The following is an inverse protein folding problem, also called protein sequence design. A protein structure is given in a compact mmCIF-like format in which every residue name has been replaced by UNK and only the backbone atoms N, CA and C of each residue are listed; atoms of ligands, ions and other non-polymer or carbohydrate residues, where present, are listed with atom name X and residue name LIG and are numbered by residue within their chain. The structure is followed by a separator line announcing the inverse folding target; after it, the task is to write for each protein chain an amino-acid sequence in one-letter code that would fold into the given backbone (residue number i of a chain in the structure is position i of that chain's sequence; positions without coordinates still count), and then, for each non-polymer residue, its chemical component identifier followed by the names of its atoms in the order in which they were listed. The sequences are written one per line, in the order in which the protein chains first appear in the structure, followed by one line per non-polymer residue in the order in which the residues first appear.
data_IF_960932516404
#
_entry.id   IF_960932516404
#
_cell.length_a   1.000
_cell.length_b   1.000
_cell.length_c   1.000
_cell.angle_alpha   90.00
_cell.angle_beta   90.00
_cell.angle_gamma   90.00
#
_symmetry.space_group_name_H-M   'P 1'
#
loop_
_entity.id
_entity.type
_entity.pdbx_description
1 polymer ?
#
# COMPACT_ATOMS: atom_id res chain seq x y z
N UNK A 1 -27.42 -25.58 16.47
CA UNK A 1 -27.69 -24.19 16.85
C UNK A 1 -26.66 -24.20 16.96
N UNK A 2 -26.02 -22.92 15.42
CA UNK A 2 -24.94 -22.36 15.28
C UNK A 2 -23.83 -20.97 16.56
N UNK A 3 -23.39 -20.97 17.24
CA UNK A 3 -22.88 -20.15 18.11
C UNK A 3 -22.06 -19.46 16.73
N UNK A 4 -22.12 -17.80 16.44
CA UNK A 4 -21.69 -17.36 15.28
C UNK A 4 -20.94 -16.19 16.13
N UNK A 5 -19.69 -15.71 16.98
CA UNK A 5 -19.05 -14.43 16.85
C UNK A 5 -19.20 -13.56 15.87
N UNK A 6 -19.02 -12.70 15.80
CA UNK A 6 -18.75 -11.46 14.39
C UNK A 6 -17.59 -10.77 15.34
N UNK A 7 -16.74 -10.14 14.47
CA UNK A 7 -15.84 -8.97 14.71
C UNK A 7 -16.25 -8.04 13.82
N UNK A 8 -16.98 -6.62 14.53
CA UNK A 8 -17.08 -5.60 13.50
C UNK A 8 -16.23 -4.47 14.03
N UNK A 9 -15.06 -3.86 13.45
CA UNK A 9 -14.43 -3.17 13.87
C UNK A 9 -13.67 -2.92 14.49
N UNK A 10 -12.53 -3.47 15.21
CA UNK A 10 -11.80 -3.34 16.45
C UNK A 10 -12.33 -3.98 17.52
N UNK A 11 -13.75 -4.06 17.71
CA UNK A 11 -14.38 -4.41 18.76
C UNK A 11 -15.04 -6.12 18.66
N UNK A 12 -14.79 -6.23 19.64
CA UNK A 12 -14.94 -7.70 20.39
C UNK A 12 -16.59 -7.97 20.05
N UNK A 13 -17.59 -8.47 19.84
CA UNK A 13 -19.15 -8.48 19.61
C UNK A 13 -19.08 -10.20 19.98
N UNK A 14 -19.76 -10.28 21.28
CA UNK A 14 -20.34 -11.62 21.17
C UNK A 14 -21.87 -12.04 21.04
N UNK A 15 -22.13 -12.96 19.89
CA UNK A 15 -23.26 -13.19 19.73
C UNK A 15 -24.25 -14.20 20.23
N UNK A 16 -25.07 -13.78 20.93
CA UNK A 16 -26.13 -14.71 21.83
C UNK A 16 -27.51 -15.17 21.12
N UNK A 17 -27.67 -16.51 21.06
CA UNK A 17 -29.06 -16.65 20.72
C UNK A 17 -30.21 -16.17 21.48
N UNK A 18 -31.30 -15.60 20.79
CA UNK A 18 -32.25 -14.48 21.44
C UNK A 18 -33.60 -15.52 20.97
N UNK A 19 -34.20 -15.79 22.06
CA UNK A 19 -35.81 -15.96 21.96
C UNK A 19 -36.66 -14.99 22.40
N UNK A 20 -36.80 -14.04 21.71
CA UNK A 20 -38.10 -12.92 21.58
C UNK A 20 -38.04 -11.97 21.21
N UNK A 21 -38.76 -10.73 20.89
CA UNK A 21 -38.18 -9.43 20.16
C UNK A 21 -38.97 -8.50 21.28
N UNK A 22 -38.72 -7.33 21.01
CA UNK A 22 -39.54 -6.18 21.49
C UNK A 22 -38.18 -4.97 22.38
N UNK A 23 -37.76 -4.12 21.82
CA UNK A 23 -37.32 -2.92 21.94
C UNK A 23 -36.19 -2.84 23.28
N UNK A 24 -34.92 -2.79 22.75
CA UNK A 24 -33.59 -2.97 23.92
C UNK A 24 -32.62 -2.30 23.25
N UNK A 25 -32.69 -1.17 23.77
CA UNK A 25 -31.40 0.07 23.65
C UNK A 25 -30.20 -0.45 23.66
N UNK A 26 -29.62 -1.55 23.39
CA UNK A 26 -28.01 -2.35 23.37
C UNK A 26 -27.51 -2.95 22.37
N UNK A 27 -27.41 -2.37 21.82
CA UNK A 27 -26.72 -3.00 20.03
C UNK A 27 -27.62 -3.01 19.13
N UNK A 28 -27.46 -3.12 18.20
CA UNK A 28 -28.06 -3.92 16.73
C UNK A 28 -28.69 -4.82 16.44
N UNK A 29 -29.67 -5.37 16.87
CA UNK A 29 -30.40 -6.24 16.64
C UNK A 29 -30.96 -6.82 14.88
N UNK A 30 -30.23 -8.03 14.04
CA UNK A 30 -30.49 -8.50 12.62
C UNK A 30 -31.15 -9.47 13.23
N UNK A 31 -32.45 -10.04 12.69
CA UNK A 31 -33.71 -11.36 12.40
C UNK A 31 -33.25 -11.78 11.08
N UNK A 32 -32.93 -12.48 10.81
CA UNK A 32 -32.97 -13.46 9.89
C UNK A 32 -33.75 -14.74 9.58
N UNK A 33 -34.62 -15.09 8.48
CA UNK A 33 -36.04 -15.80 8.19
C UNK A 33 -35.19 -17.27 7.82
N UNK A 34 -34.53 -18.27 8.87
CA UNK A 34 -34.56 -19.24 8.13
C UNK A 34 -35.44 -20.32 7.70
N UNK A 35 -35.17 -21.24 7.33
CA UNK A 35 -36.14 -22.60 7.02
C UNK A 35 -36.18 -23.40 8.09
N UNK A 36 -36.91 -22.79 9.09
CA UNK A 36 -37.63 -23.89 10.39
C UNK A 36 -37.56 -22.91 11.43
N UNK A 37 -37.68 -22.22 11.34
CA UNK A 37 -37.64 -20.79 12.63
C UNK A 37 -36.64 -19.40 12.72
N UNK A 38 -37.33 -18.58 13.50
CA UNK A 38 -36.86 -17.40 13.77
C UNK A 38 -35.75 -17.08 14.75
N UNK A 39 -34.50 -17.03 14.05
CA UNK A 39 -32.85 -17.22 14.63
C UNK A 39 -32.91 -15.53 15.04
N UNK A 40 -32.80 -14.88 16.31
CA UNK A 40 -32.59 -13.47 16.43
C UNK A 40 -31.48 -13.70 16.79
N UNK A 41 -30.03 -12.55 16.82
CA UNK A 41 -28.62 -12.45 17.25
C UNK A 41 -28.33 -11.29 17.85
N UNK A 42 -28.26 -11.13 19.06
CA UNK A 42 -28.33 -9.84 19.52
C UNK A 42 -26.64 -9.56 19.77
N UNK A 43 -26.18 -8.51 19.02
CA UNK A 43 -24.63 -8.02 19.44
C UNK A 43 -24.49 -7.10 20.72
N UNK A 44 -23.42 -7.64 21.34
CA UNK A 44 -22.93 -6.73 22.41
C UNK A 44 -21.98 -6.49 22.05
N UNK A 45 -21.36 -4.70 22.05
CA UNK A 45 -20.64 -4.15 21.66
C UNK A 45 -19.55 -4.31 22.98
N UNK A 46 -18.27 -4.72 23.23
CA UNK A 46 -17.68 -4.93 24.05
C UNK A 46 -16.40 -3.80 23.86
N UNK A 47 -16.19 -2.76 24.65
CA UNK A 47 -15.16 -1.63 24.86
C UNK A 47 -13.76 -2.36 25.08
N UNK A 48 -12.63 -2.01 24.27
CA UNK A 48 -11.54 -2.70 24.67
C UNK A 48 -11.01 -2.21 25.60
N UNK A 49 -11.26 -1.50 26.61
CA UNK A 49 -11.35 -1.11 28.04
C UNK A 49 -12.17 -1.68 29.42
N UNK A 50 -13.00 -2.68 28.84
CA UNK A 50 -13.94 -3.49 29.44
C UNK A 50 -13.48 -4.84 30.17
N UNK A 51 -13.16 -5.33 30.96
CA UNK A 51 -12.25 -6.89 31.48
C UNK A 51 -13.95 -7.72 30.64
N UNK A 52 -13.60 -9.22 30.15
CA UNK A 52 -14.48 -9.89 29.74
C UNK A 52 -15.17 -10.40 30.89
N UNK A 53 -14.93 -10.48 32.17
CA UNK A 53 -15.76 -10.67 33.03
C UNK A 53 -16.58 -9.68 33.76
N UNK A 54 -16.35 -8.72 33.48
CA UNK A 54 -17.40 -7.67 33.88
C UNK A 54 -18.44 -7.37 32.14
N UNK A 55 -18.09 -7.48 31.79
CA UNK A 55 -19.23 -7.92 30.82
C UNK A 55 -20.08 -8.89 30.98
N UNK A 56 -19.63 -10.73 31.14
CA UNK A 56 -20.09 -11.61 31.61
C UNK A 56 -21.46 -11.07 32.69
N UNK A 57 -21.03 -10.40 33.63
CA UNK A 57 -21.58 -9.98 34.82
C UNK A 57 -22.31 -8.80 34.77
N UNK A 58 -22.46 -8.02 33.52
CA UNK A 58 -23.56 -7.15 33.55
C UNK A 58 -24.40 -8.28 32.44
N UNK A 59 -24.21 -9.11 31.55
CA UNK A 59 -24.82 -10.27 31.03
C UNK A 59 -25.58 -10.82 31.62
N UNK A 60 -25.08 -11.47 32.70
CA UNK A 60 -26.00 -12.27 33.94
C UNK A 60 -26.87 -11.62 34.39
N UNK A 61 -26.42 -10.50 35.15
CA UNK A 61 -26.86 -9.59 36.10
C UNK A 61 -28.48 -8.82 34.97
N UNK A 62 -28.61 -8.83 33.68
CA UNK A 62 -29.50 -8.85 32.80
C UNK A 62 -29.98 -9.52 32.38
N UNK A 63 -30.11 -11.10 32.56
CA UNK A 63 -31.16 -11.86 32.42
C UNK A 63 -31.60 -12.85 33.68
N UNK A 64 -30.33 -12.35 34.44
CA UNK A 64 -31.46 -12.65 35.95
C UNK A 64 -32.51 -11.64 36.50
N UNK A 65 -32.48 -10.02 35.70
CA UNK A 65 -33.82 -9.42 36.09
C UNK A 65 -34.84 -9.68 34.73
N UNK A 66 -34.50 -10.27 33.83
CA UNK A 66 -35.17 -10.83 32.99
C UNK A 66 -36.48 -12.16 33.18
N UNK A 67 -35.59 -13.70 33.87
CA UNK A 67 -35.71 -14.60 34.53
C UNK A 67 -37.05 -14.41 35.94
N UNK A 68 -36.78 -13.20 36.50
CA UNK A 68 -37.79 -13.00 37.16
C UNK A 68 -39.33 -12.63 36.46
N UNK A 69 -39.60 -12.45 35.76
CA UNK A 69 -40.62 -12.45 34.70
C UNK A 69 -40.83 -13.29 34.10
N UNK A 70 -40.22 -14.52 34.16
CA UNK A 70 -41.24 -15.84 33.29
C UNK A 70 -40.45 -17.00 34.04
N UNK A 71 -40.95 -18.84 33.31
CA UNK A 71 -39.82 -19.68 33.80
C UNK A 71 -39.15 -19.81 33.58
N UNK A 72 -38.03 -20.19 33.99
CA UNK A 72 -36.72 -20.47 33.33
C UNK A 72 -36.53 -21.49 32.38
N UNK A 73 -35.50 -21.16 31.42
CA UNK A 73 -35.67 -22.63 30.40
C UNK A 73 -34.45 -23.50 31.10
N UNK A 74 -34.53 -24.87 30.82
CA UNK A 74 -33.68 -26.01 31.57
C UNK A 74 -32.13 -26.02 31.12
N UNK A 75 -31.76 -25.05 30.04
CA UNK A 75 -30.72 -25.65 29.41
C UNK A 75 -29.58 -23.68 29.76
N UNK A 76 -30.04 -22.80 30.94
CA UNK A 76 -29.36 -21.61 30.92
C UNK A 76 -28.30 -21.60 31.88
N UNK A 77 -28.26 -22.51 32.21
CA UNK A 77 -26.78 -22.99 33.35
C UNK A 77 -25.89 -23.22 32.89
N UNK A 78 -26.12 -24.60 31.78
CA UNK A 78 -25.26 -25.04 30.80
C UNK A 78 -25.11 -24.50 30.01
N UNK A 79 -25.58 -23.48 29.13
CA UNK A 79 -25.26 -22.57 27.91
C UNK A 79 -24.17 -21.23 28.85
N UNK A 80 -24.49 -20.76 30.20
CA UNK A 80 -24.00 -19.86 30.93
C UNK A 80 -22.40 -20.55 31.22
N UNK A 81 -22.28 -21.62 31.62
CA UNK A 81 -21.02 -22.74 31.97
C UNK A 81 -20.15 -22.91 30.49
N UNK A 82 -20.49 -22.80 29.62
CA UNK A 82 -20.01 -23.58 28.42
C UNK A 82 -19.28 -22.13 27.55
N UNK A 83 -20.34 -20.83 27.65
CA UNK A 83 -19.74 -19.69 27.43
C UNK A 83 -18.41 -19.30 28.64
N UNK A 84 -18.41 -19.66 29.55
CA UNK A 84 -17.49 -19.01 30.56
C UNK A 84 -16.83 -20.12 30.58
N UNK A 85 -16.59 -21.40 30.02
CA UNK A 85 -15.19 -22.22 29.60
C UNK A 85 -14.79 -22.17 28.35
N UNK A 86 -15.75 -21.47 27.51
CA UNK A 86 -15.11 -20.92 26.09
C UNK A 86 -14.26 -19.75 26.45
N UNK A 87 -14.50 -18.45 27.38
CA UNK A 87 -13.81 -17.45 27.93
C UNK A 87 -12.42 -18.32 28.91
N UNK A 88 -12.16 -18.61 29.26
CA UNK A 88 -11.41 -19.20 30.39
C UNK A 88 -10.29 -19.79 29.62
N UNK A 89 -10.64 -20.78 28.56
CA UNK A 89 -9.59 -21.78 27.61
C UNK A 89 -8.71 -21.26 26.69
N UNK A 90 -8.88 -19.46 26.27
CA UNK A 90 -8.55 -18.57 25.34
C UNK A 90 -8.45 -19.20 23.84
N UNK A 91 -9.19 -20.30 23.79
CA UNK A 91 -9.78 -20.70 22.81
C UNK A 91 -10.97 -20.04 22.12
N UNK A 92 -11.35 -18.86 21.88
CA UNK A 92 -12.04 -17.99 20.90
C UNK A 92 -11.16 -17.97 20.37
N UNK A 93 -11.58 -19.05 19.26
CA UNK A 93 -11.17 -18.97 17.45
C UNK A 93 -12.22 -18.06 17.39
N UNK A 94 -11.03 -17.12 17.15
CA UNK A 94 -11.51 -16.06 15.92
C UNK A 94 -12.31 -16.47 15.07
N UNK A 95 -13.30 -17.01 14.89
CA UNK A 95 -14.17 -16.93 13.56
C UNK A 95 -14.05 -15.90 12.30
N UNK A 96 -12.58 -15.98 11.80
CA UNK A 96 -12.29 -15.38 10.93
C UNK A 96 -13.36 -15.67 9.72
N UNK A 97 -14.83 -14.28 9.26
CA UNK A 97 -15.15 -14.38 8.47
C UNK A 97 -14.55 -14.89 7.01
N UNK A 98 -15.62 -16.21 7.00
CA UNK A 98 -15.32 -17.02 6.00
C UNK A 98 -15.76 -16.11 4.69
N UNK A 99 -16.45 -15.14 4.94
CA UNK A 99 -17.07 -14.52 3.86
C UNK A 99 -16.43 -12.87 3.36
N UNK A 100 -16.32 -12.34 2.11
CA UNK A 100 -16.14 -11.33 2.07
C UNK A 100 -16.90 -10.23 2.55
N UNK A 101 -16.09 -9.06 3.16
CA UNK A 101 -17.39 -7.97 3.92
C UNK A 101 -18.22 -7.19 2.22
N UNK A 102 -19.46 -6.72 3.14
CA UNK A 102 -20.15 -6.02 2.10
C UNK A 102 -19.31 -4.41 1.47
N UNK A 103 -20.00 -4.48 -0.01
CA UNK A 103 -19.12 -3.38 -0.78
C UNK A 103 -19.15 -2.05 -0.13
N UNK A 104 -18.32 -1.19 0.30
CA UNK A 104 -17.97 0.29 0.72
C UNK A 104 -17.97 1.02 -0.59
N UNK A 105 -18.53 1.99 -1.08
CA UNK A 105 -18.69 2.49 -2.21
C UNK A 105 -17.74 4.27 -1.75
N UNK A 106 -17.21 4.51 -2.80
CA UNK A 106 -16.43 5.92 -2.34
C UNK A 106 -17.55 6.69 -2.89
N UNK A 107 -18.63 7.08 -3.24
CA UNK A 107 -19.71 7.38 -3.80
C UNK A 107 -20.63 7.87 -2.17
N UNK A 108 -20.17 7.20 -0.95
CA UNK A 108 -21.11 7.43 0.18
C UNK A 108 -20.15 8.21 0.88
N UNK A 109 -19.07 8.82 0.96
CA UNK A 109 -18.02 9.21 1.52
C UNK A 109 -18.25 10.49 0.73
N UNK A 110 -17.88 11.85 1.24
CA UNK A 110 -17.67 13.12 1.02
C UNK A 110 -16.09 13.45 1.15
N UNK A 111 -15.50 12.46 1.86
CA UNK A 111 -14.23 13.50 2.02
C UNK A 111 -13.56 11.71 2.46
N UNK A 112 -11.97 11.60 2.84
CA UNK A 112 -11.71 10.22 3.14
C UNK A 112 -12.00 9.83 4.50
N UNK A 113 -12.59 9.00 4.85
CA UNK A 113 -12.73 8.53 5.97
C UNK A 113 -12.12 8.36 7.02
N UNK A 114 -12.32 8.73 8.39
CA UNK A 114 -11.67 8.64 9.46
C UNK A 114 -10.58 7.31 10.00
N UNK A 115 -11.13 6.13 9.55
CA UNK A 115 -10.48 5.11 9.70
C UNK A 115 -9.21 4.77 8.58
N UNK A 116 -9.33 5.78 7.80
CA UNK A 116 -8.45 5.27 6.54
C UNK A 116 -6.92 5.96 7.13
N UNK A 117 -7.25 7.11 8.41
CA UNK A 117 -5.96 7.60 8.97
C UNK A 117 -5.47 7.00 10.09
N UNK A 118 -6.20 5.68 10.33
CA UNK A 118 -5.69 4.81 11.31
C UNK A 118 -4.36 4.08 11.35
N UNK A 119 -3.33 4.43 11.98
CA UNK A 119 -2.07 4.55 12.14
C UNK A 119 -1.31 2.85 11.86
N UNK A 120 -2.26 1.71 11.75
CA UNK A 120 -2.41 0.33 11.74
C UNK A 120 -1.95 0.14 10.17
N UNK A 121 -1.12 -0.99 10.27
CA UNK A 121 -0.79 -1.34 8.89
C UNK A 121 -0.13 -3.04 9.42
N UNK A 122 -0.22 -3.48 8.34
CA UNK A 122 1.15 -4.84 8.10
C UNK A 122 2.08 -4.88 8.46
N UNK A 123 3.11 -5.84 9.14
CA UNK A 123 4.64 -5.38 9.57
C UNK A 123 5.60 -6.60 8.80
N UNK A 124 6.01 -7.14 8.50
CA UNK A 124 6.80 -8.22 8.77
C UNK A 124 7.60 -8.36 9.83
N UNK A 125 8.13 -9.48 10.35
CA UNK A 125 8.51 -10.23 11.44
C UNK A 125 10.13 -9.69 11.33
N UNK A 126 10.36 -9.82 10.59
CA UNK A 126 11.98 -9.45 10.63
C UNK A 126 12.45 -8.18 10.15
N UNK A 127 13.29 -7.21 10.80
CA UNK A 127 13.65 -5.88 10.47
C UNK A 127 14.89 -6.29 9.61
N UNK A 128 15.05 -5.18 8.73
CA UNK A 128 16.68 -4.92 8.04
C UNK A 128 17.56 -4.60 8.86
N UNK A 129 18.50 -4.60 9.27
CA UNK A 129 19.17 -4.42 9.92
C UNK A 129 20.50 -3.13 9.46
N UNK A 130 20.73 -2.23 9.82
CA UNK A 130 21.76 -1.14 9.21
C UNK A 130 22.85 -2.31 9.10
N UNK A 131 23.65 -2.01 7.54
CA UNK A 131 24.21 -2.90 7.30
C UNK A 131 26.02 -2.07 7.05
N UNK A 132 25.41 -0.90 7.60
CA UNK A 132 26.52 0.43 7.41
C UNK A 132 26.64 1.33 8.07
N UNK A 133 27.71 1.78 8.92
CA UNK A 133 27.12 2.97 9.59
C UNK A 133 26.20 4.33 8.78
N UNK A 134 27.01 4.61 7.65
CA UNK A 134 25.93 6.07 7.09
C UNK A 134 24.71 5.52 6.69
N UNK A 135 23.95 4.25 7.27
CA UNK A 135 22.83 3.92 6.95
C UNK A 135 22.24 4.86 7.45
N UNK A 136 20.62 5.46 6.82
CA UNK A 136 19.43 6.46 6.82
C UNK A 136 19.10 5.54 8.00
N UNK A 137 18.87 4.28 8.58
CA UNK A 137 18.17 3.69 9.51
C UNK A 137 19.03 3.92 10.83
N UNK A 138 20.34 4.56 10.45
CA UNK A 138 20.98 5.21 11.96
C UNK A 138 20.60 6.23 12.33
N UNK A 139 19.72 7.03 11.20
CA UNK A 139 19.68 8.43 11.21
C UNK A 139 18.98 8.97 13.04
N UNK A 140 19.43 10.13 13.59
CA UNK A 140 18.99 10.86 14.47
C UNK A 140 17.87 11.72 14.86
N UNK A 141 17.45 11.89 13.65
CA UNK A 141 16.10 12.53 13.15
C UNK A 141 15.11 12.12 13.63
N UNK A 142 14.30 12.85 14.87
CA UNK A 142 13.90 12.34 15.55
C UNK A 142 12.49 12.25 15.11
N UNK A 143 12.16 13.47 13.84
CA UNK A 143 10.59 13.35 12.98
C UNK A 143 10.65 11.85 12.33
N UNK A 144 12.05 11.89 11.90
CA UNK A 144 12.02 10.92 10.16
C UNK A 144 12.38 9.42 11.54
N UNK A 145 12.41 9.30 12.42
CA UNK A 145 11.86 8.02 13.52
C UNK A 145 11.58 7.64 13.97
N UNK A 146 10.55 8.96 14.39
CA UNK A 146 8.85 8.86 14.32
C UNK A 146 7.93 8.26 13.07
N UNK A 147 8.66 9.14 12.05
CA UNK A 147 7.01 8.72 10.82
C UNK A 147 8.09 7.40 10.31
N UNK A 148 9.40 6.92 10.13
CA UNK A 148 9.56 5.56 9.92
C UNK A 148 9.44 4.69 10.47
N UNK A 149 8.78 3.68 9.34
CA UNK A 149 8.74 2.07 10.27
C UNK A 149 9.74 1.27 9.18
N UNK A 150 10.20 0.93 9.99
CA UNK A 150 11.69 -0.32 9.05
C UNK A 150 10.99 -1.50 8.70
N UNK A 151 10.00 -2.26 9.25
CA UNK A 151 9.38 -3.25 8.99
C UNK A 151 7.80 -3.33 8.18
N UNK A 152 7.65 -2.06 8.03
CA UNK A 152 6.99 -2.20 7.23
C UNK A 152 6.74 -3.12 6.02
N UNK A 153 5.45 -3.87 5.71
CA UNK A 153 5.29 -4.87 4.36
C UNK A 153 4.97 -4.27 3.55
N UNK A 154 6.38 -4.35 2.48
CA UNK A 154 6.21 -3.59 1.26
C UNK A 154 5.76 -3.49 0.56
N UNK A 155 5.59 -5.68 -0.11
CA UNK A 155 5.02 -6.92 -1.41
C UNK A 155 4.34 -7.63 -0.76
N UNK A 156 2.94 -7.47 -1.97
CA UNK A 156 2.20 -8.65 -1.74
C UNK A 156 2.49 -9.69 -2.29
N UNK A 157 2.04 -10.85 -1.37
CA UNK A 157 1.60 -12.01 -2.10
C UNK A 157 1.37 -13.06 -2.07
N UNK A 158 0.50 -14.27 -2.12
CA UNK A 158 -0.73 -15.12 -1.71
C UNK A 158 -0.64 -15.31 -0.16
N UNK A 159 0.63 -15.83 0.08
CA UNK A 159 0.32 -15.99 1.86
C UNK A 159 0.32 -14.96 2.89
N UNK A 160 0.02 -13.47 2.24
CA UNK A 160 -0.10 -12.50 3.03
C UNK A 160 -2.11 -11.62 3.20
N UNK A 161 -3.04 -12.43 2.00
CA UNK A 161 -3.79 -12.49 2.74
C UNK A 161 -4.86 -13.01 2.79
N UNK A 162 -5.09 -13.33 3.99
CA UNK A 162 -6.05 -14.35 3.93
C UNK A 162 -7.62 -13.42 3.91
N UNK A 163 -9.13 -13.99 4.09
CA UNK A 163 -10.43 -13.10 4.21
C UNK A 163 -10.31 -11.93 5.41
N UNK A 164 -9.71 -11.96 6.93
CA UNK A 164 -9.71 -11.30 7.81
C UNK A 164 -8.74 -9.97 7.14
N UNK A 165 -7.75 -10.20 6.23
CA UNK A 165 -6.88 -8.76 5.43
C UNK A 165 -7.62 -8.42 4.47
N UNK A 166 -8.44 -9.10 3.55
CA UNK A 166 -9.22 -8.98 2.58
C UNK A 166 -10.41 -8.07 3.44
N UNK A 167 -10.57 -8.18 4.43
CA UNK A 167 -12.24 -7.48 5.22
C UNK A 167 -11.12 -6.10 5.15
N UNK A 168 -10.04 -6.16 6.05
CA UNK A 168 -9.52 -5.11 6.47
C UNK A 168 -9.43 -3.79 5.23
N UNK A 169 -9.04 -4.76 4.37
CA UNK A 169 -8.52 -3.79 3.59
C UNK A 169 -9.26 -3.73 2.63
N UNK A 170 -10.43 -3.93 2.19
CA UNK A 170 -11.33 -3.63 1.60
C UNK A 170 -12.19 -2.14 2.45
N UNK A 171 -11.88 -1.91 3.63
CA UNK A 171 -12.41 -0.31 4.06
C UNK A 171 -11.52 1.10 3.20
N UNK A 172 -10.44 0.31 2.50
CA UNK A 172 -9.69 2.01 2.13
C UNK A 172 -9.43 1.69 0.48
N UNK A 173 -9.12 2.76 0.17
CA UNK A 173 -10.01 3.32 -1.20
C UNK A 173 -8.54 2.89 -1.88
N UNK A 174 -8.71 2.42 -2.97
CA UNK A 174 -7.83 1.95 -4.32
C UNK A 174 -6.38 3.33 -4.24
N UNK A 175 -5.43 3.09 -4.27
CA UNK A 175 -4.37 2.16 -4.00
C UNK A 175 -3.93 1.41 -2.87
N UNK A 176 -4.54 2.10 -1.63
CA UNK A 176 -4.79 2.23 -0.56
C UNK A 176 -5.16 0.58 0.41
N UNK A 177 -6.54 -0.26 -0.41
CA UNK A 177 -7.08 -1.12 0.01
C UNK A 177 -7.62 -1.65 -1.53
N UNK A 178 -8.86 -2.20 -1.53
CA UNK A 178 -9.77 -2.52 -2.06
C UNK A 178 -11.63 -2.33 -2.04
N UNK A 179 -11.24 -1.29 -1.54
CA UNK A 179 -12.69 -0.29 -1.75
C UNK A 179 -13.34 -1.11 -2.90
N UNK A 180 -14.61 -0.97 -3.27
CA UNK A 180 -15.67 -1.11 -4.53
C UNK A 180 -15.09 -2.80 -5.10
N UNK A 181 -13.89 -3.21 -5.23
CA UNK A 181 -13.52 -4.03 -5.28
C UNK A 181 -14.59 -5.23 -4.94
N UNK A 182 -14.55 -6.43 -5.73
CA UNK A 182 -15.00 -7.77 -5.67
C UNK A 182 -14.39 -8.92 -4.81
N UNK A 183 -14.11 -9.41 -4.46
CA UNK A 183 -13.03 -10.34 -3.60
C UNK A 183 -12.14 -11.54 -4.99
N UNK A 184 -13.05 -11.99 -5.71
CA UNK A 184 -12.43 -12.87 -6.52
C UNK A 184 -11.90 -12.03 -7.65
N UNK A 185 -12.53 -10.95 -8.55
CA UNK A 185 -11.86 -10.16 -9.53
C UNK A 185 -10.14 -9.71 -8.87
N UNK A 186 -10.15 -9.24 -7.63
CA UNK A 186 -8.78 -9.03 -6.96
C UNK A 186 -7.82 -10.49 -6.65
N UNK A 187 -8.65 -11.30 -5.90
CA UNK A 187 -7.98 -12.76 -5.59
C UNK A 187 -7.16 -13.33 -6.61
N UNK A 188 -8.34 -13.44 -7.52
CA UNK A 188 -7.57 -14.46 -8.91
C UNK A 188 -6.15 -14.09 -9.36
N UNK A 189 -5.94 -12.72 -9.00
CA UNK A 189 -4.52 -12.58 -9.34
C UNK A 189 -3.49 -12.17 -7.97
N UNK A 190 -3.75 -12.03 -7.52
CA UNK A 190 -3.35 -12.31 -5.97
C UNK A 190 -2.95 -13.41 -5.45
N UNK A 191 -3.64 -14.43 -5.46
CA UNK A 191 -3.22 -16.08 -5.12
C UNK A 191 -1.91 -16.46 -6.39
N UNK A 192 -1.65 -15.55 -7.37
CA UNK A 192 -0.77 -16.50 -8.67
C UNK A 192 0.46 -15.77 -8.14
N UNK A 193 0.73 -14.31 -7.07
CA UNK A 193 1.85 -13.90 -6.85
C UNK A 193 2.56 -14.45 -5.88
N UNK A 194 3.75 -15.05 -6.31
CA UNK A 194 4.71 -16.08 -5.29
C UNK A 194 5.20 -15.27 -3.94
N UNK A 195 5.95 -15.79 -2.87
CA UNK A 195 6.37 -15.08 -2.10
C UNK A 195 7.79 -14.59 -2.54
N UNK A 196 7.93 -13.65 -2.78
CA UNK A 196 9.67 -13.34 -2.96
C UNK A 196 10.98 -14.00 -1.73
N UNK A 197 11.63 -14.31 -2.91
CA UNK A 197 12.88 -15.87 -1.89
C UNK A 197 13.65 -14.85 -1.63
N UNK A 198 13.63 -13.46 -1.98
CA UNK A 198 14.88 -13.05 -1.86
C UNK A 198 14.24 -11.91 -1.67
N UNK A 199 15.47 -10.64 -0.65
CA UNK A 199 15.16 -9.23 -0.70
C UNK A 199 15.79 -8.59 -2.06
N UNK A 200 14.73 -7.50 -1.75
CA UNK A 200 14.27 -6.67 -3.33
C UNK A 200 16.34 -6.44 -3.75
N UNK A 201 16.80 -6.00 -2.56
CA UNK A 201 18.55 -5.58 -2.75
C UNK A 201 19.31 -5.85 -1.89
N UNK A 202 20.64 -6.70 -1.84
CA UNK A 202 21.42 -6.97 -1.03
C UNK A 202 23.15 -5.77 -1.35
N UNK A 203 23.82 -6.07 -0.04
CA UNK A 203 24.83 -5.31 -0.48
C UNK A 203 26.17 -5.65 -1.39
N UNK A 204 26.53 -5.16 -1.99
CA UNK A 204 27.33 -5.67 -2.92
C UNK A 204 28.46 -6.47 -2.54
N UNK A 205 28.81 -7.70 -3.17
CA UNK A 205 29.90 -8.36 -2.75
C UNK A 205 31.08 -7.26 -2.48
N UNK A 206 31.78 -8.03 -1.61
CA UNK A 206 33.66 -7.11 -1.34
C UNK A 206 33.21 -5.47 -1.43
N UNK A 207 32.05 -5.11 -1.10
CA UNK A 207 31.98 -3.58 -0.18
C UNK A 207 31.93 -3.77 1.10
N UNK A 208 31.60 -2.45 1.53
CA UNK A 208 31.48 -1.94 3.22
C UNK A 208 29.77 -2.19 3.76
N UNK A 209 29.33 -3.15 3.10
CA UNK A 209 28.02 -3.54 3.85
C UNK A 209 26.70 -2.69 2.83
N UNK A 210 27.39 -1.23 2.81
CA UNK A 210 26.03 -0.49 2.63
C UNK A 210 25.03 -0.71 0.78
N UNK A 211 24.48 -0.26 0.94
CA UNK A 211 23.08 -0.73 -0.21
C UNK A 211 23.06 1.00 -0.52
N UNK A 212 23.72 0.92 -1.84
CA UNK A 212 23.85 3.25 -2.09
C UNK A 212 23.21 2.58 -3.40
N UNK A 213 21.91 3.36 -3.65
CA UNK A 213 20.84 3.63 -4.47
C UNK A 213 20.43 5.02 -4.90
N UNK A 214 20.57 4.89 -6.50
CA UNK A 214 19.96 6.35 -7.16
C UNK A 214 18.72 6.03 -7.28
N UNK A 215 18.09 7.11 -7.20
CA UNK A 215 16.61 7.44 -7.84
C UNK A 215 15.90 8.11 -8.72
N UNK A 216 16.05 8.00 -9.88
CA UNK A 216 15.79 8.73 -11.15
C UNK A 216 14.59 9.18 -11.31
N UNK A 217 14.05 10.15 -11.12
CA UNK A 217 12.75 10.47 -11.92
C UNK A 217 13.02 11.33 -13.26
N UNK A 218 11.86 12.02 -13.70
CA UNK A 218 11.66 12.09 -15.28
C UNK A 218 12.02 14.10 -15.50
N UNK A 219 12.17 14.17 -14.74
CA UNK A 219 12.14 15.86 -14.28
C UNK A 219 13.24 16.94 -15.03
N UNK A 220 12.88 17.65 -15.79
CA UNK A 220 13.67 18.21 -16.75
C UNK A 220 15.01 19.28 -16.15
N UNK A 221 14.90 19.44 -14.89
CA UNK A 221 16.73 19.42 -14.06
C UNK A 221 17.33 18.55 -14.33
N UNK A 222 17.25 17.52 -14.99
CA UNK A 222 18.21 16.78 -15.31
C UNK A 222 18.58 16.52 -16.65
N UNK A 223 17.70 17.56 -17.82
CA UNK A 223 18.54 17.75 -18.75
C UNK A 223 19.97 18.85 -18.75
N UNK A 224 21.25 17.86 -19.52
CA UNK A 224 22.46 18.91 -19.22
C UNK A 224 22.99 18.80 -17.87
N UNK A 225 22.51 18.19 -17.40
CA UNK A 225 23.05 17.81 -15.98
C UNK A 225 24.44 17.01 -15.43
N UNK A 226 24.89 16.51 -16.75
CA UNK A 226 25.86 15.82 -16.54
C UNK A 226 26.09 14.54 -15.59
N UNK A 227 24.86 14.21 -15.03
CA UNK A 227 25.02 13.57 -13.78
C UNK A 227 25.15 11.65 -13.82
N UNK A 228 24.99 11.74 -15.37
CA UNK A 228 24.95 10.23 -15.84
C UNK A 228 25.87 9.14 -14.98
N UNK A 229 27.61 9.47 -14.91
CA UNK A 229 28.39 8.76 -14.53
C UNK A 229 27.68 8.71 -12.95
N UNK A 230 27.74 9.63 -12.42
CA UNK A 230 27.52 9.84 -10.54
C UNK A 230 26.18 8.26 -10.47
N UNK A 231 25.28 9.20 -11.58
CA UNK A 231 23.78 7.73 -11.15
C UNK A 231 24.52 6.72 -11.29
N UNK A 232 24.77 6.11 -12.73
CA UNK A 232 26.02 4.52 -12.78
C UNK A 232 26.25 3.89 -11.89
N UNK A 233 27.54 5.00 -11.02
CA UNK A 233 28.33 4.32 -9.78
C UNK A 233 27.72 4.42 -8.58
N UNK A 234 26.19 4.30 -8.47
CA UNK A 234 25.74 3.92 -7.51
C UNK A 234 25.46 2.12 -7.77
N UNK A 235 25.15 1.23 -6.56
CA UNK A 235 24.73 -0.20 -6.29
C UNK A 235 23.57 -0.61 -7.08
N UNK A 236 22.80 0.71 -6.68
CA UNK A 236 21.33 0.13 -7.52
C UNK A 236 21.04 1.28 -7.73
N UNK A 237 20.33 1.80 -9.43
CA UNK A 237 19.45 2.46 -10.08
C UNK A 237 17.90 2.56 -10.02
N UNK A 238 17.16 3.11 -9.48
CA UNK A 238 15.96 2.81 -9.48
C UNK A 238 15.33 4.13 -10.93
N UNK A 239 14.72 3.18 -11.75
CA UNK A 239 13.49 4.42 -12.37
C UNK A 239 12.35 4.17 -12.21
N UNK A 240 12.08 4.86 -12.96
CA UNK A 240 9.92 5.04 -12.62
C UNK A 240 9.17 5.42 -14.25
N UNK A 241 7.99 4.90 -14.75
CA UNK A 241 7.59 5.75 -15.96
C UNK A 241 8.44 5.36 -17.04
N UNK A 242 8.39 6.85 -18.41
CA UNK A 242 8.81 6.67 -19.40
C UNK A 242 10.07 7.06 -18.96
N UNK A 243 11.49 6.32 -18.45
CA UNK A 243 12.66 6.28 -18.28
C UNK A 243 13.45 6.12 -19.57
N UNK A 244 13.50 7.16 -20.28
CA UNK A 244 14.45 6.96 -21.48
C UNK A 244 15.99 7.29 -21.16
N UNK A 245 16.99 5.96 -21.11
CA UNK A 245 18.13 6.35 -21.00
C UNK A 245 19.17 7.30 -22.30
N UNK A 246 18.41 5.83 -23.57
CA UNK A 246 19.26 6.20 -24.91
C UNK A 246 19.01 7.29 -25.25
N UNK A 247 20.35 7.77 -25.43
CA UNK A 247 20.97 9.09 -25.64
C UNK A 247 20.92 10.17 -24.88
N UNK A 248 20.54 10.04 -23.68
CA UNK A 248 20.38 10.81 -22.77
C UNK A 248 21.69 10.52 -21.91
N UNK A 249 22.45 9.50 -21.67
CA UNK A 249 23.37 8.87 -21.21
C UNK A 249 24.37 9.69 -20.17
N UNK A 250 25.10 10.45 -20.88
CA UNK A 250 25.44 11.76 -20.26
C UNK A 250 25.11 12.49 -18.55
N UNK A 251 23.49 12.47 -18.93
CA UNK A 251 22.70 13.04 -17.97
C UNK A 251 21.88 12.43 -17.28
N UNK A 252 21.41 10.94 -17.13
CA UNK A 252 20.89 10.29 -16.34
C UNK A 252 21.05 9.13 -16.24
N UNK A 253 22.82 8.63 -16.83
CA UNK A 253 23.41 6.76 -17.36
C UNK A 253 22.23 6.22 -17.71
N UNK A 254 22.94 5.01 -17.62
CA UNK A 254 21.87 3.99 -18.63
C UNK A 254 21.93 2.83 -18.04
N UNK A 255 22.36 2.90 -16.70
CA UNK A 255 22.06 1.55 -15.86
C UNK A 255 20.57 1.49 -15.15
N UNK A 256 19.87 0.37 -15.36
CA UNK A 256 18.30 -0.06 -14.35
C UNK A 256 18.40 -0.94 -13.54
N UNK A 257 18.62 -0.96 -11.76
CA UNK A 257 18.38 -2.23 -11.77
C UNK A 257 16.72 -2.72 -10.95
N UNK A 258 16.05 -1.64 -10.30
CA UNK A 258 14.92 -1.45 -10.10
C UNK A 258 13.94 -0.57 -10.84
N UNK A 259 13.12 -1.35 -11.80
CA UNK A 259 11.62 -0.20 -12.72
C UNK A 259 10.24 -0.62 -12.01
N UNK A 260 10.47 0.45 -11.51
CA UNK A 260 8.91 0.89 -10.72
C UNK A 260 7.71 1.58 -11.29
N UNK A 261 6.20 0.71 -11.33
CA UNK A 261 5.72 1.16 -12.65
C UNK A 261 4.29 1.09 -11.99
N UNK A 262 3.08 1.22 -13.16
CA UNK A 262 2.04 1.25 -12.69
C UNK A 262 1.56 -0.13 -14.49
N UNK A 263 0.43 -0.97 -14.74
CA UNK A 263 0.31 -1.05 -16.03
C UNK A 263 0.17 0.09 -16.86
N UNK A 264 -0.30 1.02 -16.58
CA UNK A 264 -0.85 2.60 -17.12
C UNK A 264 0.62 3.09 -17.54
N UNK A 265 1.25 3.44 -16.98
CA UNK A 265 2.90 4.03 -17.30
C UNK A 265 3.35 3.42 -18.21
N UNK A 266 3.57 1.83 -17.59
CA UNK A 266 4.44 1.08 -19.02
C UNK A 266 3.34 0.73 -20.15
N UNK A 267 2.08 1.17 -19.82
CA UNK A 267 1.27 1.18 -21.54
C UNK A 267 1.77 2.50 -22.14
N UNK A 268 1.18 3.30 -21.35
CA UNK A 268 1.38 4.69 -21.77
C UNK A 268 2.34 5.71 -22.15
N UNK A 269 3.58 5.06 -21.92
CA UNK A 269 4.85 5.82 -22.21
C UNK A 269 5.32 5.24 -23.69
N UNK A 270 4.79 4.20 -23.96
CA UNK A 270 4.91 3.64 -25.33
C UNK A 270 4.59 4.50 -26.79
N UNK A 271 3.37 5.37 -26.75
CA UNK A 271 3.06 6.16 -27.40
C UNK A 271 2.87 7.65 -26.55
N UNK A 272 2.87 8.24 -25.66
CA UNK A 272 3.15 9.57 -25.35
C UNK A 272 4.71 10.02 -25.37
N UNK A 273 5.66 9.05 -25.26
CA UNK A 273 7.24 9.58 -25.11
C UNK A 273 7.92 8.54 -26.79
N UNK A 274 7.29 8.14 -27.33
CA UNK A 274 7.32 7.86 -28.94
C UNK A 274 8.47 8.57 -29.78
N UNK A 275 8.22 9.69 -29.63
CA UNK A 275 8.79 11.15 -30.32
C UNK A 275 10.20 11.45 -29.73
N UNK A 276 10.58 10.65 -28.51
CA UNK A 276 12.11 11.02 -27.75
C UNK A 276 12.38 9.48 -28.03
N UNK A 277 12.09 8.62 -28.73
CA UNK A 277 13.06 7.45 -28.73
C UNK A 277 12.70 6.35 -27.92
N UNK A 278 11.39 6.45 -27.01
CA UNK A 278 10.80 5.35 -25.89
C UNK A 278 10.89 4.29 -26.69
N UNK A 279 11.14 2.89 -26.49
CA UNK A 279 10.71 1.57 -27.54
C UNK A 279 9.96 0.81 -26.46
N UNK A 280 11.07 0.60 -25.53
CA UNK A 280 10.31 -0.19 -24.39
C UNK A 280 10.71 0.24 -22.24
N UNK A 281 10.12 -0.66 -21.76
CA UNK A 281 10.46 -0.43 -20.56
C UNK A 281 12.32 -0.64 -20.37
N UNK A 282 12.84 -0.72 -19.46
CA UNK A 282 14.52 -0.93 -19.34
C UNK A 282 14.16 -2.04 -18.96
N UNK A 283 15.32 -3.02 -19.50
CA UNK A 283 15.34 -4.13 -19.90
C UNK A 283 16.71 -4.99 -19.75
N UNK A 284 17.49 -4.29 -18.57
CA UNK A 284 18.69 -4.45 -18.32
C UNK A 284 18.98 -6.17 -17.49
N UNK A 285 20.01 -6.61 -17.77
CA UNK A 285 20.44 -8.06 -17.44
C UNK A 285 19.92 -8.14 -15.88
N UNK A 286 19.45 -8.71 -15.01
CA UNK A 286 18.94 -9.00 -13.88
C UNK A 286 18.02 -7.82 -13.29
N UNK A 287 17.20 -7.00 -13.89
CA UNK A 287 16.35 -6.18 -13.48
C UNK A 287 15.25 -6.59 -12.58
N UNK A 288 14.66 -5.85 -11.56
CA UNK A 288 13.91 -5.58 -10.88
C UNK A 288 12.69 -5.22 -11.19
N UNK A 289 11.41 -5.82 -11.37
CA UNK A 289 10.24 -5.00 -11.89
C UNK A 289 9.33 -4.68 -10.44
N UNK A 290 8.96 -3.95 -10.32
CA UNK A 290 7.93 -3.61 -9.24
C UNK A 290 6.87 -2.93 -9.66
N UNK A 291 5.44 -3.61 -9.54
CA UNK A 291 4.31 -2.94 -10.10
C UNK A 291 3.57 -2.43 -9.01
N UNK A 292 3.13 -0.70 -8.74
CA UNK A 292 2.31 -0.64 -8.10
C UNK A 292 0.42 -1.07 -8.41
N UNK A 293 0.28 -1.55 -7.64
CA UNK A 293 -1.28 -2.11 -7.85
C UNK A 293 -2.07 -0.83 -7.95
N UNK A 294 -2.33 -0.09 -8.79
CA UNK A 294 -2.66 1.66 -8.43
C UNK A 294 -4.69 1.14 -8.55
N UNK A 295 -4.95 0.38 -9.19
CA UNK A 295 -6.57 0.29 -10.23
C UNK A 295 -6.89 -1.24 -10.47
N UNK A 296 -8.10 -1.63 -10.73
CA UNK A 296 -8.35 -2.88 -10.87
C UNK A 296 -7.63 -2.96 -12.43
N UNK A 297 -7.34 -2.16 -13.20
CA UNK A 297 -6.46 -2.44 -14.59
C UNK A 297 -5.31 -3.28 -13.96
N UNK A 298 -4.69 -2.71 -12.54
CA UNK A 298 -3.44 -3.40 -12.46
C UNK A 298 -3.22 -4.88 -12.03
N UNK A 299 -4.66 -4.87 -11.37
CA UNK A 299 -4.65 -6.63 -10.98
C UNK A 299 -4.94 -7.09 -12.42
N UNK A 300 -5.61 -6.97 -13.55
CA UNK A 300 -5.85 -7.70 -14.36
C UNK A 300 -4.90 -7.94 -15.20
N UNK A 301 -3.82 -6.72 -15.46
CA UNK A 301 -2.53 -7.08 -16.28
C UNK A 301 -1.96 -7.65 -15.13
N UNK A 302 -1.89 -8.21 -13.89
CA UNK A 302 -0.56 -8.74 -13.12
C UNK A 302 -1.28 -10.34 -13.05
N UNK A 303 -2.38 -10.67 -13.48
CA UNK A 303 -3.09 -11.87 -13.77
C UNK A 303 -2.49 -12.35 -14.93
N UNK A 304 -2.75 -11.70 -16.34
CA UNK A 304 -2.38 -12.04 -17.23
C UNK A 304 -1.39 -11.90 -17.75
N UNK A 305 -0.18 -11.35 -16.62
CA UNK A 305 1.25 -11.12 -16.72
C UNK A 305 1.77 -12.55 -15.78
N UNK A 306 1.27 -12.62 -14.88
CA UNK A 306 1.58 -13.89 -13.83
C UNK A 306 1.33 -15.12 -15.38
N UNK A 307 -0.08 -15.18 -15.64
CA UNK A 307 -0.22 -16.44 -16.99
C UNK A 307 0.17 -16.56 -17.74
N UNK A 308 1.08 -15.78 -18.37
CA UNK A 308 1.32 -15.78 -19.56
C UNK A 308 0.27 -15.30 -20.94
N UNK A 309 -0.43 -15.04 -20.23
CA UNK A 309 -1.87 -14.67 -21.50
C UNK A 309 -2.03 -13.03 -21.57
N UNK A 310 -3.21 -13.20 -22.48
CA UNK A 310 -4.07 -11.62 -23.10
C UNK A 310 -4.89 -11.15 -22.06
N UNK A 311 -4.42 -10.09 -21.69
CA UNK A 311 -5.63 -9.21 -20.32
C UNK A 311 -6.78 -9.62 -20.88
N UNK A 312 -7.77 -10.27 -20.06
CA UNK A 312 -9.36 -10.73 -20.53
C UNK A 312 -10.10 -9.44 -20.20
N UNK A 313 -9.82 -8.38 -19.66
CA UNK A 313 -11.00 -7.33 -19.13
C UNK A 313 -10.75 -5.84 -19.04
N UNK A 314 -10.77 -5.34 -19.02
CA UNK A 314 -10.80 -3.89 -18.91
C UNK A 314 -9.96 -2.88 -19.89
N UNK A 315 -9.37 -1.50 -19.72
CA UNK A 315 -8.74 -0.88 -20.52
C UNK A 315 -7.59 -1.54 -21.59
N UNK A 316 -7.09 -2.43 -21.03
CA UNK A 316 -5.86 -3.15 -21.55
C UNK A 316 -6.32 -4.25 -21.90
N UNK A 317 -7.40 -4.84 -22.20
CA UNK A 317 -8.23 -6.16 -22.97
C UNK A 317 -7.26 -6.55 -24.33
N UNK A 318 -7.15 -7.65 -24.43
CA UNK A 318 -6.48 -7.89 -25.66
C UNK A 318 -4.48 -7.97 -25.72
N UNK A 319 -4.17 -6.94 -24.67
CA UNK A 319 -2.89 -6.71 -24.49
C UNK A 319 -2.05 -7.87 -23.79
N UNK A 320 -1.26 -8.42 -24.14
CA UNK A 320 -0.12 -9.32 -24.18
C UNK A 320 0.74 -8.47 -22.89
N UNK A 321 0.91 -8.44 -21.84
CA UNK A 321 2.43 -8.13 -20.88
C UNK A 321 3.62 -8.06 -20.88
N UNK A 322 3.88 -9.54 -20.63
CA UNK A 322 4.85 -9.88 -20.63
C UNK A 322 5.87 -9.70 -22.52
N UNK A 323 4.89 -8.83 -23.52
CA UNK A 323 5.92 -7.81 -24.28
C UNK A 323 6.44 -6.81 -23.86
N UNK A 324 6.00 -6.26 -22.92
CA UNK A 324 6.20 -4.77 -22.48
C UNK A 324 7.93 -4.99 -21.67
N UNK A 325 7.82 -6.35 -21.13
CA UNK A 325 9.39 -6.24 -20.19
C UNK A 325 10.20 -6.59 -21.15
N UNK A 326 10.43 -6.59 -22.38
CA UNK A 326 11.54 -7.00 -23.55
C UNK A 326 12.48 -8.49 -23.21
N UNK A 327 11.59 -9.33 -22.98
CA UNK A 327 12.18 -10.50 -22.29
C UNK A 327 12.79 -10.39 -21.23
N UNK A 328 12.97 -9.54 -19.89
CA UNK A 328 13.39 -9.72 -18.94
C UNK A 328 12.42 -10.36 -18.01
N UNK A 329 11.43 -10.20 -18.39
CA UNK A 329 10.36 -11.20 -17.40
C UNK A 329 10.91 -12.31 -16.69
N UNK A 330 11.10 -11.76 -15.57
CA UNK A 330 11.21 -12.95 -14.60
C UNK A 330 10.15 -13.26 -13.30
N UNK A 331 9.65 -14.25 -13.00
CA UNK A 331 9.20 -14.00 -11.97
C UNK A 331 9.34 -14.14 -10.60
N UNK A 332 10.19 -14.28 -10.30
CA UNK A 332 11.17 -14.59 -9.33
C UNK A 332 11.59 -12.89 -8.60
N UNK A 333 12.11 -12.27 -10.05
CA UNK A 333 12.39 -10.73 -9.72
C UNK A 333 11.65 -10.27 -9.99
N UNK A 334 10.26 -10.31 -9.93
CA UNK A 334 8.89 -9.10 -10.16
C UNK A 334 8.29 -9.35 -8.78
N UNK A 335 7.78 -7.80 -8.45
CA UNK A 335 7.78 -7.57 -6.86
C UNK A 335 6.10 -6.87 -7.57
N UNK A 336 5.17 -6.61 -6.72
CA UNK A 336 4.04 -6.08 -6.03
C UNK A 336 3.92 -5.50 -4.44
N UNK A 337 3.76 -3.92 -4.65
CA UNK A 337 3.75 -3.33 -3.42
C UNK A 337 2.75 -3.51 -2.78
N UNK A 338 2.86 -3.64 -1.10
CA UNK A 338 1.65 -3.78 -0.49
C UNK A 338 0.85 -2.63 -0.27
N UNK A 339 -0.65 -2.56 -0.45
CA UNK A 339 -1.47 -1.61 0.31
C UNK A 339 -0.95 -0.75 1.18
N UNK A 340 -0.71 -1.55 2.67
CA UNK A 340 -0.05 -0.61 3.52
C UNK A 340 1.13 -0.35 3.24
N UNK A 341 1.79 -0.30 2.42
CA UNK A 341 2.49 0.47 2.34
C UNK A 341 2.59 1.75 1.57
N UNK A 342 1.80 1.68 0.77
CA UNK A 342 1.27 2.60 0.17
C UNK A 342 0.22 3.87 0.95
N UNK A 343 -0.32 3.26 1.85
CA UNK A 343 -0.87 4.21 2.90
C UNK A 343 0.12 4.46 3.84
N UNK A 344 0.46 3.96 4.48
CA UNK A 344 1.38 4.41 5.18
C UNK A 344 2.59 5.47 4.45
N UNK A 345 3.22 5.47 3.41
CA UNK A 345 3.63 6.77 2.78
C UNK A 345 2.60 7.61 2.67
N UNK A 346 1.72 7.88 2.09
CA UNK A 346 0.19 8.50 2.64
C UNK A 346 0.61 9.18 3.75
N UNK A 347 -0.13 8.48 4.96
CA UNK A 347 -0.38 8.81 5.71
C UNK A 347 0.45 10.13 6.82
N UNK A 348 2.02 8.82 6.44
CA UNK A 348 3.10 9.48 7.75
C UNK A 348 4.15 10.16 6.86
N UNK A 349 3.80 10.96 5.68
CA UNK A 349 4.76 11.56 4.76
C UNK A 349 4.13 12.66 3.60
N UNK A 350 3.29 12.20 3.14
CA UNK A 350 2.62 12.69 1.79
C UNK A 350 1.09 12.80 1.89
N UNK A 351 0.83 13.49 3.53
CA UNK A 351 -0.55 13.75 3.87
C UNK A 351 -1.23 15.05 3.47
N UNK A 352 -1.58 14.96 1.65
CA UNK A 352 -2.33 16.19 1.12
C UNK A 352 -3.40 16.55 1.45
N UNK A 353 -3.85 18.29 1.97
CA UNK A 353 -4.85 18.34 2.54
C UNK A 353 -6.04 18.18 1.46
N UNK A 354 -5.91 17.84 0.32
CA UNK A 354 -7.03 17.83 -0.96
C UNK A 354 -7.68 16.47 -0.65
N UNK A 355 -6.94 15.24 0.81
CA UNK A 355 -7.61 14.39 1.08
C UNK A 355 -9.20 14.62 2.04
N UNK A 356 -9.06 16.28 2.44
CA UNK A 356 -10.69 16.76 3.13
C UNK A 356 -11.81 16.85 1.79
N UNK A 357 -11.60 17.41 0.42
CA UNK A 357 -12.07 17.35 -0.78
C UNK A 357 -12.78 16.24 -1.36
N UNK A 358 -13.94 17.23 -2.64
CA UNK A 358 -14.54 15.80 -2.61
C UNK A 358 -14.23 14.92 -3.84
N UNK A 359 -13.22 15.57 -4.19
CA UNK A 359 -11.98 14.42 -4.94
C UNK A 359 -11.13 13.53 -4.49
N UNK A 360 -11.36 13.43 -3.14
CA UNK A 360 -10.64 12.48 -2.23
C UNK A 360 -9.76 11.31 -2.53
N UNK A 361 -10.79 10.64 -3.65
CA UNK A 361 -10.51 9.53 -3.83
C UNK A 361 -9.29 9.21 -4.55
N UNK A 362 -9.24 10.29 -5.81
CA UNK A 362 -8.49 10.21 -6.66
C UNK A 362 -6.95 10.79 -6.35
N UNK A 363 -6.96 11.46 -5.03
CA UNK A 363 -5.49 11.96 -4.34
C UNK A 363 -5.13 10.76 -4.00
N UNK A 364 -3.78 10.59 -4.52
CA UNK A 364 -2.50 9.56 -4.29
C UNK A 364 -0.98 10.37 -4.26
N UNK A 365 -0.24 9.60 -3.92
CA UNK A 365 1.59 9.81 -4.10
C UNK A 365 1.66 9.60 -5.57
N UNK A 366 2.78 10.19 -5.69
CA UNK A 366 2.87 9.85 -7.52
C UNK A 366 4.28 8.67 -7.28
N UNK A 367 4.17 7.97 -8.53
CA UNK A 367 4.59 6.72 -8.67
C UNK A 367 6.31 7.13 -8.72
N UNK A 368 6.83 8.26 -8.48
CA UNK A 368 7.53 8.77 -8.11
C UNK A 368 8.12 8.64 -6.35
N UNK A 369 6.76 9.28 -6.04
CA UNK A 369 6.87 9.23 -4.70
C UNK A 369 7.37 7.95 -3.88
N UNK A 370 6.71 6.80 -4.18
CA UNK A 370 6.57 5.61 -4.22
C UNK A 370 7.78 4.77 -4.37
N UNK A 371 8.42 4.72 -5.47
CA UNK A 371 9.84 4.64 -5.55
C UNK A 371 10.93 4.71 -4.66
N UNK A 372 10.92 6.43 -4.28
CA UNK A 372 11.49 7.08 -3.25
C UNK A 372 11.63 6.18 -1.81
N UNK A 373 10.11 6.12 -1.45
CA UNK A 373 9.78 5.68 -0.19
C UNK A 373 10.34 3.91 -0.27
N UNK A 374 10.24 3.46 -1.52
CA UNK A 374 10.49 2.06 -1.31
C UNK A 374 12.21 1.95 -1.39
N UNK A 375 13.03 2.66 -2.09
CA UNK A 375 14.39 2.91 -2.35
C UNK A 375 14.77 3.42 -0.25
N UNK A 376 14.26 4.37 0.36
CA UNK A 376 14.49 4.17 1.65
C UNK A 376 14.30 3.09 2.63
N UNK A 377 13.07 2.37 2.06
CA UNK A 377 13.66 1.21 3.11
C UNK A 377 14.23 -0.20 2.37
N UNK A 378 14.43 -0.17 1.42
CA UNK A 378 15.33 -0.99 0.25
C UNK A 378 17.14 -0.96 0.58
N UNK A 379 17.00 0.38 0.70
CA UNK A 379 18.67 1.04 0.74
C UNK A 379 19.29 1.67 1.83
N UNK A 380 20.34 1.62 2.11
CA UNK A 380 21.11 2.58 2.91
C UNK A 380 21.15 3.69 2.68
N UNK A 381 21.65 3.96 1.84
CA UNK A 381 21.81 5.37 0.77
C UNK A 381 21.06 5.69 -0.05
N UNK A 382 20.66 6.97 0.11
CA UNK A 382 19.07 7.09 -1.10
C UNK A 382 19.51 8.68 -1.66
N UNK A 383 20.22 9.00 -3.43
CA UNK A 383 20.17 9.88 -3.70
C UNK A 383 19.17 10.21 -4.97
N UNK A 384 18.48 10.97 -4.52
CA UNK A 384 17.28 11.42 -5.80
C UNK A 384 17.81 12.50 -6.54
N UNK A 385 17.55 11.84 -8.02
CA UNK A 385 17.99 12.79 -9.34
C UNK A 385 16.35 12.96 -10.17
N UNK A 386 16.23 14.14 -10.68
CA UNK A 386 15.02 14.70 -11.23
C UNK A 386 13.72 14.42 -10.76
N UNK A 387 13.63 15.04 -9.67
CA UNK A 387 12.49 15.52 -8.37
C UNK A 387 12.45 16.95 -8.99
N UNK A 388 11.46 17.04 -8.38
CA UNK A 388 10.81 18.90 -8.40
C UNK A 388 11.68 19.39 -7.37
N UNK A 389 12.26 20.56 -7.71
CA UNK A 389 13.00 21.61 -6.68
C UNK A 389 12.35 22.96 -6.52
N UNK A 390 12.69 23.86 -5.72
CA UNK A 390 11.97 25.27 -5.76
C UNK A 390 12.14 25.70 -6.60
N UNK A 391 13.47 25.64 -7.61
CA UNK A 391 13.25 25.85 -9.08
C UNK A 391 13.08 25.40 -10.12
N UNK A 392 11.84 24.78 -10.16
CA UNK A 392 11.39 23.38 -11.10
C UNK A 392 10.90 24.42 -12.20
N UNK A 393 10.23 25.58 -12.10
CA UNK A 393 9.89 26.57 -13.57
C UNK A 393 11.15 26.62 -13.89
N UNK A 394 12.51 26.73 -13.91
CA UNK A 394 13.39 27.16 -14.72
C UNK A 394 13.65 25.86 -15.65
N UNK A 395 13.14 24.35 -15.33
CA UNK A 395 13.51 23.65 -16.44
C UNK A 395 12.01 22.83 -17.34
N UNK A 396 12.54 22.21 -18.28
CA UNK A 396 10.75 21.82 -19.08
C UNK A 396 10.42 20.57 -18.06
N UNK A 397 9.57 20.05 -18.40
CA UNK A 397 8.59 18.94 -17.47
C UNK A 397 9.65 18.06 -17.65
N UNK A 398 9.92 17.25 -18.79
CA UNK A 398 11.17 16.21 -18.64
C UNK A 398 12.41 16.61 -19.31
N UNK A 399 13.41 15.27 -19.17
CA UNK A 399 14.61 15.79 -19.46
C UNK A 399 14.76 15.72 -21.04
N UNK A 400 13.80 14.86 -21.69
CA UNK A 400 13.48 14.57 -22.78
C UNK A 400 13.90 15.95 -23.93
N UNK A 401 12.86 16.80 -23.44
CA UNK A 401 12.40 17.68 -23.90
C UNK A 401 13.48 19.06 -24.32
N UNK A 402 13.58 19.32 -25.69
CA UNK A 402 14.24 20.34 -25.66
C UNK A 402 13.98 21.53 -25.66
N UNK A 403 12.52 21.89 -25.78
CA UNK A 403 11.54 23.18 -25.88
C UNK A 403 11.05 23.54 -23.98
N UNK A 404 11.41 24.38 -23.62
CA UNK A 404 10.82 24.67 -22.40
C UNK A 404 9.21 24.60 -22.47
N UNK A 405 8.99 23.16 -21.62
CA UNK A 405 7.45 23.00 -21.30
C UNK A 405 7.01 23.39 -20.42
N UNK A 406 5.91 23.82 -19.52
CA UNK A 406 5.76 23.32 -18.24
C UNK A 406 5.26 22.48 -17.43
N UNK A 407 5.45 22.42 -16.40
CA UNK A 407 5.05 21.17 -15.33
C UNK A 407 3.23 21.00 -15.04
N UNK A 408 3.40 20.00 -15.75
CA UNK A 408 1.66 19.51 -15.67
C UNK A 408 1.47 19.16 -14.21
N UNK A 409 0.74 19.61 -13.92
CA UNK A 409 0.11 19.28 -12.68
C UNK A 409 -1.66 18.95 -12.38
N UNK A 410 -1.21 17.38 -11.99
CA UNK A 410 -2.67 16.56 -12.24
C UNK A 410 -3.07 17.03 -10.86
N UNK A 411 -4.76 16.03 -11.48
CA UNK A 411 -5.52 16.94 -9.71
C UNK A 411 -5.19 16.16 -9.06
N UNK A 412 -5.05 14.58 -9.17
CA UNK A 412 -5.14 13.47 -8.34
C UNK A 412 -3.40 13.31 -7.44
N UNK A 413 -2.66 14.43 -7.61
CA UNK A 413 -1.26 14.37 -7.29
C UNK A 413 -0.95 15.54 -6.31
N UNK A 414 -0.11 15.62 -5.11
CA UNK A 414 -0.06 17.05 -4.52
C UNK A 414 1.59 17.14 -5.20
N UNK A 415 1.81 17.64 -6.25
CA UNK A 415 3.41 17.89 -5.83
C UNK A 415 3.96 19.06 -5.52
N UNK A 416 2.98 19.88 -4.85
CA UNK A 416 4.19 20.85 -4.09
C UNK A 416 4.37 20.11 -2.77
N UNK A 417 3.57 19.46 -1.97
CA UNK A 417 3.77 18.95 -1.10
C UNK A 417 4.64 17.93 -1.12
N UNK A 418 5.14 16.89 -2.40
CA UNK A 418 6.44 15.80 -2.43
C UNK A 418 7.34 16.74 -2.85
N UNK A 419 7.41 18.12 -3.20
CA UNK A 419 8.33 19.01 -3.54
C UNK A 419 9.24 19.01 -1.86
N UNK A 420 8.16 20.21 -1.35
CA UNK A 420 8.65 20.20 -0.08
C UNK A 420 9.02 19.35 0.94
N UNK A 421 8.66 17.66 0.78
CA UNK A 421 9.11 16.63 1.77
C UNK A 421 10.34 16.38 0.88
N UNK A 422 10.73 16.27 -0.38
CA UNK A 422 12.20 15.78 -0.42
C UNK A 422 12.52 16.57 0.10
N UNK A 423 12.71 18.52 -0.44
CA UNK A 423 13.74 19.44 0.48
C UNK A 423 14.02 19.03 1.98
N UNK A 424 12.84 18.61 2.61
CA UNK A 424 12.88 18.80 3.83
C UNK A 424 13.50 16.88 4.57
N UNK A 425 13.47 16.05 3.92
CA UNK A 425 14.23 14.46 3.71
C UNK A 425 15.19 15.09 3.47
N UNK A 426 15.93 15.97 2.40
CA UNK A 426 17.61 16.38 2.38
C UNK A 426 17.74 17.17 3.21
N UNK A 427 17.30 18.65 3.76
CA UNK A 427 17.81 18.96 4.79
C UNK A 427 18.60 18.16 5.92
N UNK A 428 17.00 17.08 6.23
CA UNK A 428 17.20 16.48 7.29
C UNK A 428 18.01 15.31 7.45
N UNK A 429 19.04 15.27 5.92
CA UNK A 429 20.43 13.95 5.52
C UNK A 429 19.40 12.66 5.76
N UNK A 430 18.35 12.37 5.11
CA UNK A 430 17.83 11.43 4.91
C UNK A 430 18.04 11.06 3.49
N UNK A 431 17.87 11.89 2.45
CA UNK A 431 18.26 11.73 1.37
C UNK A 431 19.39 12.54 0.64
N UNK A 432 20.23 12.58 -0.70
CA UNK A 432 20.85 14.09 -0.74
C UNK A 432 19.54 14.00 -2.36
N UNK A 433 19.06 14.52 -1.98
CA UNK A 433 18.28 15.64 -3.06
C UNK A 433 19.42 16.00 -4.22
N UNK A 434 19.25 15.50 -5.91
CA UNK A 434 20.01 16.67 -6.92
C UNK A 434 19.31 18.26 -7.18
N UNK A 435 20.10 18.96 -7.05
CA UNK A 435 19.68 20.37 -6.66
C UNK A 435 20.64 21.06 -7.67
N UNK A 436 20.74 22.07 -9.17
CA UNK A 436 21.23 22.76 -9.25
C UNK A 436 21.41 23.98 -9.21
N UNK A 437 23.39 23.78 -8.76
CA UNK A 437 23.67 25.03 -7.84
C UNK A 437 24.44 26.05 -9.23
N UNK A 438 23.37 27.36 -9.20
CA UNK A 438 23.98 28.24 -10.23
C UNK A 438 25.39 28.41 -9.97
N UNK A 439 26.36 27.79 -10.77
CA UNK A 439 27.74 28.47 -10.76
C UNK A 439 27.16 30.34 -11.15
N UNK A 440 27.87 30.46 -9.82
CA UNK A 440 27.93 32.30 -9.30
C UNK A 440 28.75 32.83 -10.51
N UNK A 441 28.35 33.56 -11.58
CA UNK A 441 29.33 33.93 -12.95
C UNK A 441 30.28 34.65 -11.83
N UNK A 442 31.65 34.10 -11.99
CA UNK A 442 32.52 34.95 -11.99
C UNK A 442 32.22 36.24 -12.33
N UNK A 443 32.11 37.25 -12.33
CA UNK A 443 31.94 38.69 -12.76
C UNK A 443 33.65 39.10 -12.32
#
# INVERSE_FOLDING_TARGET
MVNRTAVVHNRSAIALPCCISDNLLLGSSTCEQLSGGRACVTFIEIDDSESEDFVLERYRAYWERKLKSGPPHPDFEAEIAEIADSAKNNTIQRIVAETPMALLYKKDFKKLPRWDFEDVYSKDTQHRRPTCAQSLRNSQDEKFKKAFLPNIRLFLHKDNINMSEWNRLSHFNSPFGFMEYKYDDVMDSVKLIPKPKQPLLLPKPGGDGCVRCAVVGTGGILNGSKKGVEIDGHDYVFRMNGAITKGYEEDVGNKTSVYVHTAHSITTSLYLLKKYGYKSAPHDEGIKYVLIPEEMRDFQWLKALLRGEKVSAGPYRNKLPRTYYSGQYNESRFYVLHQDFLRYVRNRFLLSPNLNKTYWSLVRPTNGAFTVFLALHTCDIVDAYGFMTDDYVKYPNYYVEKNMSKVIFYVNHDYILEKNTWKDLHNRKIIRLYQRTESKAKN
#
